data_IF_619965004865
#
_entry.id   IF_619965004865
#
_cell.length_a   1.000
_cell.length_b   1.000
_cell.length_c   1.000
_cell.angle_alpha   90.00
_cell.angle_beta   90.00
_cell.angle_gamma   90.00
#
_symmetry.space_group_name_H-M   'P 1'
#
loop_
_entity.id
_entity.type
_entity.pdbx_description
1 polymer ?
#
# COMPACT_ATOMS: atom_id res chain seq x y z
N UNK A 1 7.44 -3.43 -3.04
CA UNK A 1 6.35 -2.41 -2.16
C UNK A 1 7.06 -1.57 -1.50
N UNK A 2 7.34 0.06 -1.70
CA UNK A 2 7.83 0.94 -0.35
C UNK A 2 6.82 2.13 -1.00
N UNK A 3 5.54 2.18 -1.29
CA UNK A 3 4.83 3.19 -1.32
C UNK A 3 3.12 2.80 -0.90
N UNK A 4 2.38 3.31 -0.24
CA UNK A 4 0.83 3.25 0.23
C UNK A 4 0.59 2.55 -1.43
N UNK A 5 0.17 3.54 -2.08
CA UNK A 5 -0.15 3.20 -3.82
C UNK A 5 0.33 1.35 -4.30
N UNK A 6 1.42 0.94 -3.87
CA UNK A 6 2.42 -0.26 -4.66
C UNK A 6 1.27 -1.49 -3.46
N UNK A 7 1.14 -1.00 -2.34
CA UNK A 7 0.36 -1.67 -1.60
C UNK A 7 -0.98 -1.86 -1.95
N UNK A 8 -2.05 -0.61 -2.53
CA UNK A 8 -3.52 -1.15 -2.70
C UNK A 8 -3.38 -1.53 -3.74
N UNK A 9 -2.20 -1.47 -5.25
CA UNK A 9 -2.11 -1.83 -6.39
C UNK A 9 -2.14 -3.52 -5.87
N UNK A 10 -1.47 -4.04 -5.46
CA UNK A 10 -0.70 -5.31 -5.17
C UNK A 10 -2.47 -5.72 -4.47
N UNK A 11 -3.38 -5.66 -3.75
CA UNK A 11 -4.27 -5.79 -3.07
C UNK A 11 -5.85 -5.48 -4.32
N UNK A 12 -5.89 -4.37 -5.65
CA UNK A 12 -6.31 -4.46 -6.06
C UNK A 12 -6.37 -5.78 -7.37
N UNK A 13 -5.13 -6.40 -7.53
CA UNK A 13 -4.47 -7.42 -8.21
C UNK A 13 -4.62 -8.47 -7.89
N UNK A 14 -5.55 -8.92 -6.23
CA UNK A 14 -5.94 -10.15 -5.85
C UNK A 14 -4.66 -10.94 -4.59
N UNK A 15 -4.04 -9.94 -4.15
CA UNK A 15 -3.28 -10.13 -3.34
C UNK A 15 -3.98 -9.94 -1.85
N UNK A 16 -4.08 -11.23 -1.03
CA UNK A 16 -4.54 -11.18 0.45
C UNK A 16 -3.71 -10.29 1.21
N UNK A 17 -2.70 -9.85 1.33
CA UNK A 17 -2.22 -8.81 2.12
C UNK A 17 -0.44 -8.73 1.33
N UNK A 18 0.06 -7.59 1.82
CA UNK A 18 1.55 -7.05 1.52
C UNK A 18 2.38 -7.05 2.92
N UNK A 19 3.74 -7.61 2.22
CA UNK A 19 4.70 -7.50 3.71
C UNK A 19 5.49 -6.35 2.84
N UNK A 20 6.06 -5.29 3.84
CA UNK A 20 6.82 -4.54 3.86
C UNK A 20 7.96 -4.52 5.02
N UNK A 21 9.56 -5.00 4.63
CA UNK A 21 10.64 -4.92 5.61
C UNK A 21 11.27 -3.89 5.27
N UNK A 22 11.87 -3.33 4.20
CA UNK A 22 12.78 -2.19 4.50
C UNK A 22 12.37 -0.93 4.75
N UNK A 23 11.05 -0.41 4.05
CA UNK A 23 10.49 0.82 4.70
C UNK A 23 10.51 0.80 6.17
N UNK A 24 10.05 -0.31 6.63
CA UNK A 24 10.32 -0.01 8.36
C UNK A 24 11.18 -0.35 9.06
N UNK A 25 11.83 -1.03 8.97
CA UNK A 25 13.66 -1.30 9.24
C UNK A 25 13.90 -0.04 9.16
N UNK A 26 14.10 0.63 7.92
CA UNK A 26 14.92 1.70 7.73
C UNK A 26 14.17 3.19 8.62
N UNK A 27 12.95 3.06 8.66
CA UNK A 27 11.95 4.17 9.88
C UNK A 27 12.36 3.76 11.47
N UNK A 28 12.47 2.27 11.81
CA UNK A 28 12.73 2.26 12.97
C UNK A 28 14.28 2.87 13.34
N UNK A 29 15.37 2.41 12.14
CA UNK A 29 16.78 2.11 12.57
C UNK A 29 17.04 4.24 12.64
N UNK A 30 16.49 4.97 11.91
CA UNK A 30 17.00 6.43 11.52
C UNK A 30 15.35 7.13 12.21
N UNK A 31 14.25 6.78 12.87
CA UNK A 31 13.56 7.83 13.59
C UNK A 31 13.07 7.10 14.53
N UNK A 32 13.07 6.02 15.31
CA UNK A 32 12.93 5.02 16.52
C UNK A 32 11.55 4.73 16.63
N UNK A 33 11.03 4.05 17.18
CA UNK A 33 9.99 3.08 17.87
C UNK A 33 8.59 4.01 17.27
N UNK A 34 8.45 5.42 18.17
CA UNK A 34 7.71 6.28 18.05
C UNK A 34 6.97 6.79 16.83
N UNK A 35 8.19 7.50 15.98
CA UNK A 35 7.66 7.57 14.48
C UNK A 35 7.38 6.74 13.98
N UNK A 36 7.76 5.57 14.21
CA UNK A 36 7.57 4.84 12.91
C UNK A 36 5.81 4.20 13.24
N UNK A 37 5.83 4.26 14.69
CA UNK A 37 3.85 3.69 15.02
C UNK A 37 3.38 5.08 14.34
N UNK A 38 3.69 6.17 14.21
CA UNK A 38 2.88 7.25 13.66
C UNK A 38 3.24 7.32 12.11
N UNK A 39 4.04 6.57 11.63
CA UNK A 39 4.48 5.95 10.10
C UNK A 39 3.40 4.84 9.65
N UNK A 40 3.42 4.02 10.35
CA UNK A 40 2.50 3.00 10.09
C UNK A 40 0.90 3.57 10.24
N UNK A 41 0.32 4.41 10.95
CA UNK A 41 -0.99 4.66 10.91
C UNK A 41 -0.84 5.77 9.69
N UNK A 42 0.21 6.89 9.89
CA UNK A 42 0.10 7.47 8.30
C UNK A 42 -0.45 6.62 6.92
N UNK A 43 0.54 5.74 7.04
CA UNK A 43 0.64 4.96 5.89
C UNK A 43 -0.84 4.46 5.65
N UNK A 44 -1.46 3.96 6.23
CA UNK A 44 -2.59 3.00 6.29
C UNK A 44 -3.75 3.98 6.10
N UNK A 45 -3.93 5.47 6.72
CA UNK A 45 -4.51 6.13 6.02
C UNK A 45 -4.31 6.56 4.65
N UNK A 46 -3.01 6.94 4.47
CA UNK A 46 -3.01 6.96 2.64
C UNK A 46 -3.36 6.00 2.06
N UNK A 47 -3.51 4.48 2.41
CA UNK A 47 -4.46 3.71 1.79
C UNK A 47 -5.75 3.66 1.68
N UNK A 48 -6.15 4.10 2.38
CA UNK A 48 -7.21 4.59 2.94
C UNK A 48 -8.16 5.72 1.72
N UNK A 49 -7.70 6.56 1.91
CA UNK A 49 -7.55 7.91 0.79
C UNK A 49 -7.12 7.02 -0.79
N UNK A 50 -6.17 6.70 -1.05
CA UNK A 50 -6.50 5.76 -2.48
C UNK A 50 -7.48 5.48 -2.39
N UNK A 51 -8.39 3.99 -1.67
CA UNK A 51 -9.33 3.64 -1.91
C UNK A 51 -10.90 4.54 -1.94
N UNK A 52 -10.55 5.62 -1.20
CA UNK A 52 -11.94 6.16 -1.24
C UNK A 52 -11.62 7.01 -2.51
N UNK A 53 -10.54 7.45 -3.25
CA UNK A 53 -10.25 7.85 -4.70
C UNK A 53 -11.13 6.97 -5.48
N UNK A 54 -10.59 5.68 -5.20
CA UNK A 54 -11.35 4.72 -6.28
C UNK A 54 -12.57 4.14 -6.20
N UNK A 55 -13.35 4.90 -4.93
CA UNK A 55 -14.81 4.45 -4.79
C UNK A 55 -14.87 2.99 -3.91
N UNK A 56 -13.80 2.46 -4.07
CA UNK A 56 -13.77 1.42 -2.66
C UNK A 56 -13.55 1.34 -1.53
N UNK A 57 -14.86 0.49 -1.19
CA UNK A 57 -15.52 0.87 0.77
C UNK A 57 -14.72 -0.60 1.58
N UNK A 58 -14.37 -1.46 0.69
CA UNK A 58 -13.45 -2.35 1.02
C UNK A 58 -12.53 -3.28 0.22
N UNK A 59 -11.82 -3.90 0.92
CA UNK A 59 -10.70 -5.03 -0.03
C UNK A 59 -11.27 -5.62 -1.25
N UNK A 60 -12.29 -6.56 -1.08
CA UNK A 60 -13.09 -6.86 -1.74
C UNK A 60 -13.37 -6.10 -3.20
N UNK A 61 -14.24 -4.69 -3.10
CA UNK A 61 -14.79 -3.82 -3.54
C UNK A 61 -13.70 -3.10 -4.45
N UNK A 62 -12.06 -3.27 -3.74
CA UNK A 62 -10.89 -2.67 -4.60
C UNK A 62 -10.35 -3.65 -5.84
N UNK A 63 -10.48 -5.15 -5.53
CA UNK A 63 -10.39 -5.90 -6.69
C UNK A 63 -11.36 -5.72 -7.83
N UNK A 64 -12.45 -5.30 -7.69
CA UNK A 64 -12.99 -5.27 -8.75
C UNK A 64 -12.88 -4.00 -9.62
N UNK A 65 -11.97 -3.01 -9.24
CA UNK A 65 -11.35 -1.67 -9.80
C UNK A 65 -10.96 -2.34 -10.89
N UNK A 66 -11.43 -1.29 -11.76
CA UNK A 66 -10.76 -1.35 -13.25
C UNK A 66 -9.14 -1.29 -12.94
N UNK A 67 -8.13 -2.12 -13.25
CA UNK A 67 -6.66 -1.96 -13.73
C UNK A 67 -6.11 -1.94 -15.26
N UNK A 68 -5.30 -0.76 -15.09
CA UNK A 68 -4.90 -0.47 -16.47
C UNK A 68 -3.53 -0.63 -16.92
N UNK A 69 -3.02 -1.76 -17.09
CA UNK A 69 -1.68 -2.15 -17.08
C UNK A 69 -0.69 -1.54 -18.62
N UNK A 70 0.30 -0.80 -17.78
CA UNK A 70 1.29 -0.10 -18.91
C UNK A 70 2.39 -1.20 -19.12
N UNK A 71 3.14 -0.71 -20.11
CA UNK A 71 4.50 -1.72 -20.78
C UNK A 71 5.13 -2.05 -19.67
N UNK A 72 5.20 -1.66 -18.37
CA UNK A 72 5.95 -2.08 -17.78
C UNK A 72 4.85 -3.10 -15.73
N UNK A 73 4.22 -3.77 -16.29
CA UNK A 73 3.39 -4.51 -15.48
C UNK A 73 4.10 -5.40 -14.29
N UNK A 74 5.06 -4.84 -13.44
CA UNK A 74 5.24 -5.86 -12.76
C UNK A 74 4.90 -4.87 -11.37
N UNK A 75 4.54 -5.61 -10.08
CA UNK A 75 4.61 -4.53 -8.99
C UNK A 75 6.30 -4.85 -7.95
N UNK A 76 6.48 -5.61 -8.61
CA UNK A 76 8.36 -5.80 -7.82
C UNK A 76 9.48 -5.08 -8.32
N UNK A 77 9.29 -4.25 -9.31
CA UNK A 77 10.23 -3.14 -9.01
C UNK A 77 10.53 -1.99 -8.07
#
# INVERSE_FOLDING_TARGET
MRTPLDAVKCLALGARAVGMSRPFLNQVENNGITATLDYAEQFTDHMKKIMTMLNAQSIDELKQAQIVYGPKATCLD
#
